data_IF_433912080556
#
_entry.id   IF_433912080556
#
_cell.length_a   1.000
_cell.length_b   1.000
_cell.length_c   1.000
_cell.angle_alpha   90.00
_cell.angle_beta   90.00
_cell.angle_gamma   90.00
#
_symmetry.space_group_name_H-M   'P 1'
#
loop_
_entity.id
_entity.type
_entity.pdbx_description
1 polymer ?
#
# COMPACT_ATOMS: atom_id res chain seq x y z
N UNK A 1 -6.83 -3.50 7.84
CA UNK A 1 -5.64 -4.60 7.21
C UNK A 1 -5.24 -4.78 8.55
N UNK A 2 -4.40 -5.79 8.04
CA UNK A 2 -3.48 -6.54 9.10
C UNK A 2 -1.97 -5.67 9.52
N UNK A 3 -1.37 -4.67 10.10
CA UNK A 3 -0.69 -3.76 10.49
C UNK A 3 0.24 -4.26 10.57
N UNK A 4 1.02 -5.68 11.62
CA UNK A 4 2.05 -6.34 11.81
C UNK A 4 3.06 -6.79 10.33
N UNK A 5 1.78 -8.06 9.44
CA UNK A 5 2.43 -8.35 8.28
C UNK A 5 2.91 -7.08 7.28
N UNK A 6 2.08 -6.13 6.86
CA UNK A 6 2.28 -5.14 6.21
C UNK A 6 3.91 -4.38 6.58
N UNK A 7 4.12 -3.95 8.19
CA UNK A 7 5.10 -3.47 8.63
C UNK A 7 6.38 -4.41 8.69
N UNK A 8 6.26 -5.28 8.86
CA UNK A 8 7.55 -6.58 8.54
C UNK A 8 8.21 -6.75 6.93
N UNK A 9 7.04 -6.59 5.83
CA UNK A 9 7.57 -6.29 4.35
C UNK A 9 7.83 -5.23 4.60
N UNK A 10 7.66 -3.69 4.56
CA UNK A 10 8.03 -2.36 4.47
C UNK A 10 9.05 -2.25 5.13
N UNK A 11 9.68 -2.80 6.00
CA UNK A 11 11.06 -2.53 6.76
C UNK A 11 12.02 -3.57 5.98
N UNK A 12 11.92 -3.67 4.79
CA UNK A 12 12.62 -4.68 3.91
C UNK A 12 12.80 -3.64 2.50
N UNK A 13 12.37 -2.11 3.19
CA UNK A 13 12.88 -1.07 1.84
C UNK A 13 14.49 -0.39 2.61
N UNK A 14 14.27 -1.21 3.76
CA UNK A 14 15.70 -0.37 4.52
C UNK A 14 15.56 1.21 4.93
N UNK A 15 14.46 1.65 4.94
CA UNK A 15 13.67 3.21 5.60
C UNK A 15 13.82 3.11 7.15
N UNK A 16 14.93 3.69 7.59
CA UNK A 16 15.17 3.77 8.97
C UNK A 16 13.85 4.00 9.92
N UNK A 17 13.14 4.47 9.31
CA UNK A 17 11.71 4.83 9.96
C UNK A 17 10.81 3.41 9.64
N UNK A 18 10.45 2.78 8.75
CA UNK A 18 9.66 1.26 8.44
C UNK A 18 10.50 0.57 9.24
N UNK A 19 11.78 0.48 9.13
CA UNK A 19 12.47 -0.45 10.05
C UNK A 19 12.56 -0.35 11.92
N UNK A 20 12.64 0.77 11.66
CA UNK A 20 12.23 1.36 13.47
C UNK A 20 10.29 1.03 14.05
N UNK A 21 9.80 1.57 13.27
CA UNK A 21 8.66 1.14 13.31
C UNK A 21 8.04 -0.52 13.27
N UNK A 22 8.05 -1.06 12.24
CA UNK A 22 8.20 -2.50 12.26
C UNK A 22 8.74 -3.20 13.54
N UNK A 23 9.73 -2.48 14.41
CA UNK A 23 9.92 -3.44 15.61
C UNK A 23 9.11 -3.33 16.29
N UNK A 24 9.00 -1.73 16.76
CA UNK A 24 7.80 -1.12 17.54
C UNK A 24 6.14 -2.20 17.61
N UNK A 25 5.84 -2.08 16.19
CA UNK A 25 4.74 -3.17 15.92
C UNK A 25 4.72 -4.26 16.27
N UNK A 26 5.78 -4.88 15.73
CA UNK A 26 6.01 -6.29 15.88
C UNK A 26 6.30 -7.09 16.77
N UNK A 27 7.56 -5.96 17.66
CA UNK A 27 7.70 -6.90 18.66
C UNK A 27 9.22 -7.89 18.61
N UNK A 28 9.53 -7.46 17.06
CA UNK A 28 10.46 -8.68 16.44
C UNK A 28 9.84 -9.74 15.78
N UNK A 29 8.68 -10.39 15.86
CA UNK A 29 8.49 -11.33 14.86
C UNK A 29 8.10 -10.99 13.35
N UNK A 30 8.30 -12.35 12.63
CA UNK A 30 8.64 -11.60 11.44
C UNK A 30 7.00 -11.94 10.83
N UNK A 31 6.56 -12.90 11.40
CA UNK A 31 5.25 -12.87 11.10
C UNK A 31 5.02 -14.29 9.61
N UNK A 32 6.50 -14.94 9.36
CA UNK A 32 6.61 -15.49 7.95
C UNK A 32 5.22 -15.85 7.54
N UNK A 33 5.01 -17.20 8.66
CA UNK A 33 4.07 -18.22 7.99
C UNK A 33 2.34 -17.04 7.66
N UNK A 34 2.05 -16.66 8.42
CA UNK A 34 1.36 -15.48 7.68
C UNK A 34 1.12 -14.82 6.31
N UNK A 35 2.69 -14.28 6.27
CA UNK A 35 2.78 -13.46 4.77
C UNK A 35 2.87 -14.52 3.87
N UNK A 36 3.26 -15.64 4.41
CA UNK A 36 3.36 -16.57 3.25
C UNK A 36 1.94 -17.35 2.71
N UNK A 37 1.17 -17.42 3.57
CA UNK A 37 -0.64 -17.87 3.78
C UNK A 37 -0.78 -17.02 3.14
N UNK A 38 -0.94 -15.59 3.46
CA UNK A 38 -1.75 -14.96 2.48
C UNK A 38 -0.96 -14.50 1.02
N UNK A 39 0.57 -14.42 0.75
CA UNK A 39 0.73 -14.97 -0.66
C UNK A 39 0.14 -16.07 -1.66
N UNK A 40 0.05 -16.89 -0.73
CA UNK A 40 -0.12 -18.37 -1.36
C UNK A 40 -1.74 -18.40 -1.39
N UNK A 41 -2.64 -17.42 -0.88
CA UNK A 41 -4.13 -16.82 -1.02
C UNK A 41 -4.37 -16.41 -2.14
N UNK A 42 -3.36 -15.38 -2.29
CA UNK A 42 -3.62 -13.91 -3.39
C UNK A 42 -2.62 -14.81 -4.62
N UNK A 43 -1.83 -15.43 -4.69
CA UNK A 43 -1.67 -15.65 -6.34
C UNK A 43 -2.54 -16.99 -6.64
N UNK A 44 -3.74 -17.76 -5.37
CA UNK A 44 -4.35 -18.70 -6.24
C UNK A 44 -5.75 -18.13 -6.75
N UNK A 45 -5.79 -16.91 -5.63
CA UNK A 45 -7.17 -16.53 -5.99
C UNK A 45 -7.31 -15.06 -6.95
N UNK A 46 -6.10 -14.71 -7.79
CA UNK A 46 -5.42 -14.22 -9.06
C UNK A 46 -6.28 -14.49 -9.70
N UNK A 47 -5.97 -15.50 -10.10
CA UNK A 47 -6.57 -16.63 -11.01
C UNK A 47 -8.47 -16.55 -11.51
N UNK A 48 -9.04 -15.55 -10.59
CA UNK A 48 -11.03 -15.83 -10.40
C UNK A 48 -11.02 -13.88 -10.51
N UNK A 49 -10.07 -13.35 -10.62
CA UNK A 49 -9.68 -11.88 -10.63
C UNK A 49 -10.36 -11.20 -11.68
N UNK A 50 -10.96 -10.42 -12.00
CA UNK A 50 -11.05 -9.86 -13.44
C UNK A 50 -10.39 -8.61 -13.73
N UNK A 51 -9.51 -8.60 -14.85
CA UNK A 51 -8.94 -7.29 -14.83
C UNK A 51 -9.68 -6.17 -15.23
N UNK A 52 -9.26 -4.78 -15.12
CA UNK A 52 -9.99 -3.77 -14.59
C UNK A 52 -8.98 -2.72 -13.93
N UNK A 53 -10.22 -1.43 -13.88
CA UNK A 53 -9.46 -0.03 -13.33
C UNK A 53 -9.99 -0.48 -11.74
N UNK A 54 -9.27 -0.40 -11.24
CA UNK A 54 -8.98 -0.45 -9.45
C UNK A 54 -8.90 1.16 -8.67
N UNK A 55 -8.97 1.14 -7.59
CA UNK A 55 -8.77 2.61 -6.88
C UNK A 55 -7.61 2.15 -5.35
N UNK A 56 -7.01 3.47 -4.98
CA UNK A 56 -6.71 3.01 -3.51
C UNK A 56 -6.70 4.68 -3.02
N UNK A 57 -6.83 4.65 -1.50
CA UNK A 57 -6.86 5.64 -1.06
C UNK A 57 -6.03 5.80 -0.13
N UNK A 58 -5.09 6.50 -0.26
CA UNK A 58 -4.06 6.94 1.15
C UNK A 58 -4.32 7.90 1.81
N UNK A 59 -4.71 8.33 3.00
CA UNK A 59 -4.39 9.20 4.10
C UNK A 59 -3.07 9.83 4.46
N UNK A 60 -3.59 11.05 4.86
CA UNK A 60 -2.02 12.00 6.18
C UNK A 60 -0.18 11.48 4.95
N UNK A 61 -0.63 11.37 3.82
CA UNK A 61 0.88 11.05 2.67
C UNK A 61 1.01 12.02 1.78
N UNK A 62 2.01 12.72 1.61
CA UNK A 62 2.43 13.45 0.11
C UNK A 62 3.14 13.07 -0.67
N UNK A 63 2.95 12.57 -1.71
CA UNK A 63 3.52 11.82 -2.65
C UNK A 63 5.52 12.76 -2.89
N UNK A 64 6.31 11.65 -2.77
CA UNK A 64 7.53 11.96 -3.00
C UNK A 64 7.92 12.33 -4.63
N UNK A 65 9.09 13.25 -4.57
CA UNK A 65 9.69 13.77 -5.53
C UNK A 65 9.69 12.78 -6.51
N UNK A 66 9.85 11.60 -6.55
CA UNK A 66 9.95 10.52 -7.72
C UNK A 66 8.52 10.07 -8.17
N UNK A 67 7.74 10.79 -7.84
CA UNK A 67 6.17 10.29 -8.56
C UNK A 67 6.04 11.46 -9.56
N UNK A 68 6.76 12.61 -9.40
CA UNK A 68 6.62 13.87 -10.85
C UNK A 68 7.77 13.91 -11.39
N UNK A 69 8.87 13.70 -11.03
CA UNK A 69 10.21 13.97 -11.93
C UNK A 69 10.72 12.27 -12.09
N UNK A 70 11.05 11.88 -13.36
CA UNK A 70 11.71 10.77 -13.89
C UNK A 70 13.04 10.46 -13.15
N UNK A 71 13.11 9.23 -12.47
CA UNK A 71 14.60 8.76 -12.73
C UNK A 71 15.57 8.40 -13.98
N UNK A 72 16.61 8.34 -14.20
CA UNK A 72 17.64 8.27 -15.28
C UNK A 72 17.17 6.78 -16.42
N UNK A 73 16.42 6.55 -15.92
CA UNK A 73 15.51 4.93 -16.61
C UNK A 73 14.34 5.94 -17.72
N UNK A 74 13.74 7.52 -17.48
CA UNK A 74 12.30 7.66 -17.42
C UNK A 74 11.20 6.88 -16.60
N UNK A 75 11.81 6.49 -15.21
CA UNK A 75 10.77 5.77 -14.44
C UNK A 75 10.43 6.79 -13.54
N UNK A 76 8.85 7.27 -13.46
CA UNK A 76 7.96 7.87 -12.52
C UNK A 76 7.26 7.25 -11.50
N UNK A 77 7.48 7.20 -9.79
CA UNK A 77 6.69 6.57 -9.15
C UNK A 77 7.34 5.83 -7.91
N UNK A 78 6.75 4.76 -7.26
CA UNK A 78 7.34 4.63 -5.97
C UNK A 78 7.16 2.52 -5.95
N UNK A 79 8.03 2.00 -4.79
CA UNK A 79 7.39 0.49 -4.56
C UNK A 79 6.54 0.41 -3.52
N UNK A 80 5.45 -0.05 -3.52
CA UNK A 80 5.16 -0.43 -2.25
C UNK A 80 5.33 -1.72 -1.87
N UNK A 81 5.94 -2.51 -0.86
CA UNK A 81 6.65 -3.62 -0.07
C UNK A 81 5.26 -4.45 0.27
N UNK A 82 4.06 -3.58 0.77
CA UNK A 82 3.31 -4.80 1.39
C UNK A 82 2.54 -4.79 0.97
N UNK A 83 1.48 -5.59 0.89
CA UNK A 83 0.62 -6.18 0.15
C UNK A 83 -1.02 -4.91 0.10
N UNK A 84 -1.09 -4.72 -1.35
CA UNK A 84 -2.05 -3.42 -1.17
C UNK A 84 -3.33 -3.77 -1.43
N UNK A 85 -3.89 -3.00 -0.70
CA UNK A 85 -5.94 -2.94 -0.71
C UNK A 85 -6.02 -2.09 -1.75
N UNK A 86 -7.04 -2.79 -2.53
CA UNK A 86 -7.41 -2.10 -4.01
C UNK A 86 -8.80 -1.82 -3.84
N UNK A 87 -9.94 -1.60 -4.54
CA UNK A 87 -11.51 -1.62 -4.60
C UNK A 87 -11.80 -1.13 -5.82
N UNK A 88 -12.67 -1.55 -6.68
CA UNK A 88 -13.31 -1.58 -8.20
C UNK A 88 -14.55 -0.42 -7.98
N UNK A 89 -14.46 0.10 -6.75
CA UNK A 89 -15.68 1.58 -6.43
C UNK A 89 -14.55 2.70 -5.81
N UNK A 90 -14.66 3.38 -6.57
CA UNK A 90 -13.90 4.92 -6.89
C UNK A 90 -14.26 5.51 -5.13
N UNK A 91 -15.53 5.34 -4.56
CA UNK A 91 -16.38 6.08 -3.68
C UNK A 91 -15.80 5.99 -2.66
N UNK A 92 -15.09 4.37 -2.46
CA UNK A 92 -14.73 3.21 -1.28
C UNK A 92 -12.71 3.90 -0.81
N UNK A 93 -12.11 4.35 -2.17
CA UNK A 93 -10.85 4.95 -2.38
C UNK A 93 -11.07 6.20 -1.81
N UNK A 94 -11.83 7.17 -2.44
CA UNK A 94 -11.80 8.78 -1.42
C UNK A 94 -12.28 8.41 0.02
N UNK A 95 -13.46 7.54 0.35
CA UNK A 95 -13.28 7.72 1.74
C UNK A 95 -12.60 7.04 2.16
N UNK A 96 -11.42 5.93 2.20
CA UNK A 96 -10.07 5.34 2.70
C UNK A 96 -9.10 6.85 2.92
N UNK A 97 -9.35 7.13 1.89
CA UNK A 97 -7.94 8.66 1.68
C UNK A 97 -8.76 9.89 2.61
N UNK A 98 -10.06 10.05 3.15
CA UNK A 98 -10.22 10.73 4.10
C UNK A 98 -10.43 10.23 5.39
N UNK A 99 -9.84 8.85 5.72
CA UNK A 99 -10.03 8.07 6.70
C UNK A 99 -11.15 8.29 7.98
N UNK A 100 -12.20 7.86 6.88
CA UNK A 100 -13.59 6.78 7.36
C UNK A 100 -14.53 8.27 7.80
N UNK A 101 -14.21 9.51 8.38
CA UNK A 101 -14.90 10.64 8.65
C UNK A 101 -13.91 10.98 9.36
N UNK A 102 -12.69 11.25 9.42
CA UNK A 102 -12.22 12.32 10.87
C UNK A 102 -10.81 12.83 9.23
N UNK A 103 -11.74 13.87 8.64
CA UNK A 103 -10.69 15.01 7.90
C UNK A 103 -10.62 16.16 8.07
N UNK A 104 -9.60 16.58 8.67
CA UNK A 104 -9.56 18.08 9.47
C UNK A 104 -9.37 18.58 7.83
N UNK A 105 -9.44 20.29 7.74
CA UNK A 105 -9.02 21.36 6.68
C UNK A 105 -7.53 21.35 6.65
N UNK A 106 -7.05 20.67 5.96
CA UNK A 106 -5.31 20.68 5.57
C UNK A 106 -4.86 19.22 5.37
N UNK A 107 -5.03 18.53 5.73
CA UNK A 107 -5.15 16.81 5.53
C UNK A 107 -4.70 16.48 4.51
N UNK A 108 -3.29 15.88 4.17
CA UNK A 108 -2.98 15.39 2.71
C UNK A 108 -3.91 14.15 2.55
N UNK A 109 -4.64 13.96 0.96
CA UNK A 109 -5.10 12.92 0.91
C UNK A 109 -4.68 12.78 -0.37
N UNK A 110 -4.38 11.27 -1.11
CA UNK A 110 -3.99 10.70 -2.30
C UNK A 110 -4.92 9.52 -2.78
N UNK A 111 -5.53 9.72 -3.69
CA UNK A 111 -6.49 8.77 -4.46
C UNK A 111 -5.58 8.10 -6.18
N UNK A 112 -4.69 7.00 -6.09
CA UNK A 112 -4.53 5.97 -6.65
C UNK A 112 -5.79 5.85 -7.57
N UNK A 113 -5.40 5.61 -9.26
CA UNK A 113 -6.30 5.04 -9.93
C UNK A 113 -5.53 4.23 -10.75
N UNK A 114 -5.42 2.89 -10.60
CA UNK A 114 -4.78 1.86 -11.42
C UNK A 114 -5.52 1.01 -12.01
N UNK A 115 -4.68 0.36 -13.08
CA UNK A 115 -5.44 -0.87 -14.56
C UNK A 115 -4.55 -1.98 -13.43
N UNK A 116 -5.45 -3.70 -13.15
CA UNK A 116 -5.36 -4.71 -12.23
C UNK A 116 -5.29 -5.28 -13.28
N UNK A 117 -4.11 -6.04 -13.36
CA UNK A 117 -4.33 -7.36 -14.65
C UNK A 117 -3.86 -6.86 -15.69
N UNK A 118 -2.73 -7.07 -16.20
CA UNK A 118 -2.25 -7.14 -17.95
C UNK A 118 -1.94 -8.81 -18.87
#
# INVERSE_FOLDING_TARGET
ELPWANAVLRAKSKDDFLVQQAKQITQGNSYTTTIHAINSCVIKLSKLTKAGKIWRGIKDAKLPKSFWVANSMGVKGGIEYAFSSTTSDKSQAVHYAGGGSDVKDGDASTVFEMQMGM
#
